data_IF_453558829460
#
_entry.id   IF_453558829460
#
_cell.length_a   1.000
_cell.length_b   1.000
_cell.length_c   1.000
_cell.angle_alpha   90.00
_cell.angle_beta   90.00
_cell.angle_gamma   90.00
#
_symmetry.space_group_name_H-M   'P 1'
#
loop_
_entity.id
_entity.type
_entity.pdbx_description
1 polymer ?
#
# COMPACT_ATOMS: atom_id res chain seq x y z
N UNK A 1 -29.20 14.91 -44.28
CA UNK A 1 -29.34 14.39 -42.61
C UNK A 1 -28.30 13.66 -42.22
N UNK A 2 -27.95 14.49 -41.13
CA UNK A 2 -26.24 14.08 -40.84
C UNK A 2 -26.83 13.30 -39.17
N UNK A 3 -26.58 12.16 -39.39
CA UNK A 3 -26.87 11.35 -38.16
C UNK A 3 -25.88 11.38 -36.87
N UNK A 4 -26.39 12.71 -36.07
CA UNK A 4 -25.27 13.03 -34.50
C UNK A 4 -25.63 11.57 -33.71
N UNK A 5 -24.48 10.76 -33.84
CA UNK A 5 -24.22 9.47 -33.01
C UNK A 5 -23.87 9.98 -31.45
N UNK A 6 -25.15 10.11 -29.99
CA UNK A 6 -24.49 10.41 -28.99
C UNK A 6 -23.44 9.21 -28.25
N UNK A 7 -22.33 9.58 -28.20
CA UNK A 7 -21.90 8.82 -27.45
C UNK A 7 -22.59 8.84 -26.07
N UNK A 8 -23.07 8.30 -25.16
CA UNK A 8 -23.45 8.00 -23.40
C UNK A 8 -21.85 7.33 -23.06
N UNK A 9 -20.87 8.40 -21.75
CA UNK A 9 -19.78 7.91 -21.52
C UNK A 9 -20.67 7.62 -20.01
N UNK A 10 -20.07 5.56 -20.04
CA UNK A 10 -20.88 5.14 -19.16
C UNK A 10 -19.72 5.51 -18.11
N UNK A 11 -20.31 5.87 -17.07
CA UNK A 11 -19.73 6.47 -15.58
C UNK A 11 -19.40 4.81 -15.05
N UNK A 12 -17.94 3.99 -14.64
CA UNK A 12 -17.94 3.19 -14.46
C UNK A 12 -18.23 3.06 -12.85
N UNK A 13 -19.18 2.68 -12.09
CA UNK A 13 -19.54 2.61 -10.45
C UNK A 13 -17.99 1.86 -10.25
N UNK A 14 -17.71 2.77 -8.95
CA UNK A 14 -16.50 2.00 -8.21
C UNK A 14 -16.63 0.73 -8.14
N UNK A 15 -15.70 0.04 -7.70
CA UNK A 15 -15.49 -1.40 -7.66
C UNK A 15 -16.00 -1.72 -6.07
N UNK A 16 -17.65 -1.98 -5.41
CA UNK A 16 -17.69 -3.21 -4.67
C UNK A 16 -17.47 -4.03 -4.64
N UNK A 17 -16.06 -3.79 -4.26
CA UNK A 17 -14.88 -5.28 -3.47
C UNK A 17 -14.55 -5.64 -2.19
N UNK A 18 -15.26 -6.49 -1.47
CA UNK A 18 -14.75 -7.13 -0.13
C UNK A 18 -12.92 -6.94 -0.32
N UNK A 19 -12.73 -6.13 0.40
CA UNK A 19 -11.48 -5.68 0.71
C UNK A 19 -10.63 -6.89 1.80
N UNK A 20 -9.94 -7.16 2.26
CA UNK A 20 -9.72 -7.90 3.23
C UNK A 20 -9.11 -7.51 4.64
N UNK A 21 -8.87 -5.88 4.10
CA UNK A 21 -9.19 -5.05 5.18
C UNK A 21 -10.26 -4.91 6.10
N UNK A 22 -11.50 -5.04 5.32
CA UNK A 22 -12.90 -4.34 5.83
C UNK A 22 -13.43 -5.15 7.15
N UNK A 23 -14.15 -4.17 7.99
CA UNK A 23 -14.67 -4.69 9.32
C UNK A 23 -14.83 -4.14 10.18
N UNK A 24 -14.82 -4.53 11.54
CA UNK A 24 -14.28 -3.32 12.89
C UNK A 24 -13.06 -4.06 13.17
N UNK A 25 -12.18 -3.34 13.60
CA UNK A 25 -11.07 -3.46 14.43
C UNK A 25 -10.51 -2.85 15.99
N UNK A 26 -9.80 -3.72 16.32
CA UNK A 26 -9.23 -2.85 17.70
C UNK A 26 -7.89 -2.84 17.56
N UNK A 27 -7.70 -1.46 17.53
CA UNK A 27 -6.06 -0.89 17.03
C UNK A 27 -5.53 -0.71 18.01
N UNK A 28 -4.53 -1.17 18.95
CA UNK A 28 -4.37 -0.83 20.33
C UNK A 28 -5.67 0.19 21.28
N UNK A 29 -6.73 -0.16 21.47
CA UNK A 29 -8.05 0.04 22.43
C UNK A 29 -8.60 1.28 21.67
N UNK A 30 -7.86 1.60 20.15
CA UNK A 30 -8.91 2.22 19.49
C UNK A 30 -9.50 1.71 18.26
N UNK A 31 -10.91 2.05 18.29
CA UNK A 31 -11.95 1.08 17.05
C UNK A 31 -11.78 1.79 15.84
N UNK A 32 -11.21 1.03 14.80
CA UNK A 32 -11.50 1.07 13.55
C UNK A 32 -12.85 0.63 12.94
N UNK A 33 -13.05 0.97 11.86
CA UNK A 33 -13.99 0.85 11.06
C UNK A 33 -13.59 1.26 9.60
N UNK A 34 -13.54 0.02 9.07
CA UNK A 34 -13.00 0.23 7.63
C UNK A 34 -13.88 -0.77 6.38
N UNK A 35 -14.53 0.05 5.33
CA UNK A 35 -15.43 -0.45 4.36
C UNK A 35 -14.75 -0.23 3.07
N UNK A 36 -15.27 -0.98 2.17
CA UNK A 36 -14.83 -0.31 0.84
C UNK A 36 -14.76 1.30 0.26
N UNK A 37 -15.68 1.97 1.25
CA UNK A 37 -15.99 3.56 0.94
C UNK A 37 -15.63 4.35 1.72
N UNK A 38 -15.11 3.96 3.59
CA UNK A 38 -15.31 4.71 4.07
C UNK A 38 -14.49 4.00 5.72
N UNK A 39 -13.48 5.25 6.62
CA UNK A 39 -12.60 4.79 7.45
C UNK A 39 -12.94 5.69 8.34
N UNK A 40 -13.27 4.92 9.66
CA UNK A 40 -13.43 5.88 11.02
C UNK A 40 -12.28 5.05 11.84
N UNK A 41 -12.05 6.16 13.20
CA UNK A 41 -10.71 5.53 13.79
C UNK A 41 -11.25 6.36 14.87
N UNK A 42 -11.85 5.77 16.17
CA UNK A 42 -12.16 6.02 16.92
C UNK A 42 -13.34 7.17 17.25
N UNK A 43 -13.23 8.65 17.57
CA UNK A 43 -14.31 9.55 17.70
C UNK A 43 -13.88 10.42 16.28
N UNK A 44 -12.65 10.39 15.55
CA UNK A 44 -12.42 11.13 14.34
C UNK A 44 -13.63 11.12 13.96
N UNK A 45 -14.02 12.20 12.51
CA UNK A 45 -14.85 12.15 11.55
C UNK A 45 -14.23 11.34 10.52
N UNK A 46 -15.11 10.43 9.51
CA UNK A 46 -15.27 9.83 9.10
C UNK A 46 -14.94 9.73 7.96
N UNK A 47 -13.51 9.51 7.27
CA UNK A 47 -13.31 9.50 6.06
C UNK A 47 -13.45 9.16 4.86
N UNK A 48 -14.03 9.66 3.53
CA UNK A 48 -14.29 8.90 2.49
C UNK A 48 -13.14 8.53 1.51
N UNK A 49 -12.71 7.15 1.46
CA UNK A 49 -11.91 6.04 0.52
C UNK A 49 -12.11 6.56 -1.27
N UNK A 50 -11.15 7.54 -1.82
CA UNK A 50 -11.12 7.63 -3.20
C UNK A 50 -10.76 6.40 -4.21
N UNK A 51 -9.70 5.54 -3.01
CA UNK A 51 -8.65 4.57 -3.89
C UNK A 51 -8.01 3.34 -2.86
N UNK A 52 -8.06 2.73 -3.58
CA UNK A 52 -7.51 1.35 -2.86
C UNK A 52 -6.26 0.67 -3.64
N UNK A 53 -5.19 0.84 -3.26
CA UNK A 53 -4.18 -0.63 -3.84
C UNK A 53 -3.58 -1.59 -3.36
N UNK A 54 -3.68 -2.17 -3.99
CA UNK A 54 -3.10 -3.45 -3.69
C UNK A 54 -1.52 -3.64 -3.93
N UNK A 55 -1.01 -3.94 -2.61
CA UNK A 55 0.63 -3.58 -2.33
C UNK A 55 1.33 -4.61 -2.81
N UNK A 56 0.25 -6.27 -1.38
CA UNK A 56 0.93 -7.45 -2.19
C UNK A 56 -0.75 -8.11 -2.03
N UNK A 57 -0.74 -9.37 -1.95
CA UNK A 57 -1.76 -10.04 -1.30
C UNK A 57 -2.26 -10.01 -0.22
N UNK A 58 -1.12 -9.73 0.68
CA UNK A 58 -1.75 -9.30 2.39
C UNK A 58 -1.13 -7.62 2.53
N UNK A 59 -1.54 -6.89 1.84
CA UNK A 59 -1.31 -5.78 1.92
C UNK A 59 -1.84 -4.80 1.12
N UNK A 60 -2.49 -3.75 1.51
CA UNK A 60 -3.28 -2.57 1.00
C UNK A 60 -2.79 -1.20 1.31
N UNK A 61 -3.16 -0.58 0.16
CA UNK A 61 -2.47 1.32 0.58
C UNK A 61 -4.14 1.51 0.50
N UNK A 62 -4.57 2.85 1.03
CA UNK A 62 -5.79 3.24 0.84
C UNK A 62 -5.41 5.19 0.82
N UNK A 63 -6.30 5.52 -0.20
CA UNK A 63 -5.97 6.69 0.06
C UNK A 63 -7.38 7.57 0.15
N UNK A 64 -7.55 8.67 0.44
CA UNK A 64 -8.83 9.95 0.89
C UNK A 64 -8.74 10.66 0.14
N UNK A 65 -10.33 10.96 0.10
CA UNK A 65 -10.65 12.49 -0.76
C UNK A 65 -10.14 13.86 -0.16
N UNK A 66 -9.41 13.47 0.76
CA UNK A 66 -8.64 14.82 1.72
C UNK A 66 -7.41 14.68 0.92
N UNK A 67 -6.74 13.84 0.57
CA UNK A 67 -5.41 13.66 0.16
C UNK A 67 -4.67 12.51 1.13
N UNK A 68 -5.48 12.61 2.37
CA UNK A 68 -4.64 11.41 3.36
C UNK A 68 -4.68 9.98 2.88
N UNK A 69 -3.39 9.23 3.45
CA UNK A 69 -3.63 8.00 3.17
C UNK A 69 -2.86 7.28 4.46
N UNK A 70 -3.21 5.88 4.31
CA UNK A 70 -2.77 4.64 5.30
C UNK A 70 -2.49 3.73 4.42
N UNK A 71 -2.01 2.56 5.09
CA UNK A 71 -1.52 1.34 4.68
C UNK A 71 -1.83 -0.03 5.89
N UNK A 72 -2.08 -0.61 5.20
CA UNK A 72 -2.53 -2.00 5.93
C UNK A 72 -1.60 -3.20 5.60
N UNK A 73 -0.82 -3.89 6.08
CA UNK A 73 0.21 -4.86 6.13
C UNK A 73 -0.62 -5.95 7.02
N UNK A 74 0.03 -7.19 6.43
CA UNK A 74 0.07 -8.25 7.09
C UNK A 74 -1.69 -9.04 7.70
N UNK A 75 -2.37 -8.66 6.48
CA UNK A 75 -4.09 -8.71 6.85
C UNK A 75 -4.45 -9.95 6.58
N UNK A 76 -4.45 -10.57 7.64
CA UNK A 76 -5.29 -11.99 6.92
C UNK A 76 -6.80 -11.72 7.85
N UNK A 77 -7.46 -13.04 7.92
CA UNK A 77 -9.04 -12.79 8.67
C UNK A 77 -9.03 -12.30 9.68
N UNK A 78 -8.16 -12.10 10.68
CA UNK A 78 -8.23 -11.37 12.40
C UNK A 78 -6.96 -10.70 12.72
N UNK A 79 -6.34 -10.34 11.81
CA UNK A 79 -5.03 -9.64 11.80
C UNK A 79 -4.69 -8.48 11.04
N UNK A 80 -4.22 -6.97 11.05
CA UNK A 80 -4.05 -6.44 10.42
C UNK A 80 -2.62 -5.88 11.07
N UNK A 81 -1.45 -5.20 10.52
CA UNK A 81 -0.89 -3.58 10.91
C UNK A 81 -1.16 -2.72 10.38
N UNK A 82 -2.09 -1.65 10.91
CA UNK A 82 -2.66 -0.41 10.43
C UNK A 82 -1.50 0.73 10.36
N UNK A 83 -1.19 1.16 9.52
CA UNK A 83 0.04 2.25 9.21
C UNK A 83 -0.59 3.86 8.71
N UNK A 84 -0.45 4.58 9.41
CA UNK A 84 -0.22 5.92 8.84
C UNK A 84 1.31 6.72 8.56
N UNK A 85 1.35 6.67 7.51
CA UNK A 85 2.63 7.76 6.74
C UNK A 85 2.84 9.13 7.30
N UNK A 86 1.64 9.86 7.71
CA UNK A 86 1.65 11.08 7.61
C UNK A 86 1.85 11.30 9.21
N UNK A 87 1.18 10.77 10.73
CA UNK A 87 1.81 10.57 11.26
C UNK A 87 3.00 9.61 12.14
N UNK A 88 3.55 8.90 10.79
CA UNK A 88 4.31 7.87 11.41
C UNK A 88 4.01 6.54 12.17
N UNK A 89 2.42 7.10 12.74
CA UNK A 89 1.98 6.01 13.43
C UNK A 89 1.96 4.55 13.33
N UNK A 90 2.08 3.48 13.75
CA UNK A 90 1.60 2.17 13.32
C UNK A 90 1.25 1.17 14.78
N UNK A 91 0.06 0.65 14.41
CA UNK A 91 -0.83 -0.34 15.20
C UNK A 91 -1.09 -1.61 14.82
N UNK A 92 -0.68 -2.68 16.18
CA UNK A 92 -1.49 -3.86 15.55
C UNK A 92 -2.46 -4.04 15.53
N UNK A 93 -3.65 -4.55 15.06
CA UNK A 93 -5.25 -4.16 14.93
C UNK A 93 -5.88 -5.67 14.94
N UNK A 94 -6.60 -5.90 16.05
CA UNK A 94 -7.11 -7.58 16.24
C UNK A 94 -9.09 -6.96 15.63
N UNK A 95 -9.18 -7.71 14.46
CA UNK A 95 -10.62 -8.00 14.35
C UNK A 95 -11.32 -7.76 15.20
N UNK A 96 -12.37 -6.93 15.96
CA UNK A 96 -13.52 -7.20 16.16
C UNK A 96 -15.07 -8.39 15.85
N UNK A 97 -15.32 -9.44 16.06
CA UNK A 97 -16.33 -9.95 15.90
C UNK A 97 -17.67 -8.75 15.63
N UNK A 98 -18.09 -8.19 14.74
CA UNK A 98 -18.89 -7.32 14.44
C UNK A 98 -20.03 -8.56 14.71
N UNK A 99 -21.23 -7.75 15.58
CA UNK A 99 -22.46 -8.39 16.17
C UNK A 99 -23.23 -8.70 14.81
N UNK A 100 -23.48 -9.96 14.02
CA UNK A 100 -24.24 -10.25 12.65
C UNK A 100 -25.30 -9.13 12.46
N UNK A 101 -25.39 -8.40 11.56
CA UNK A 101 -26.56 -7.74 10.65
C UNK A 101 -27.51 -9.03 10.24
N UNK A 102 -28.64 -9.30 10.52
CA UNK A 102 -29.53 -10.29 10.17
C UNK A 102 -29.65 -10.65 9.01
N UNK A 103 -29.23 -11.89 9.00
CA UNK A 103 -29.47 -12.55 7.38
C UNK A 103 -30.84 -12.18 6.71
N UNK A 104 -30.41 -11.99 5.18
CA UNK A 104 -31.36 -12.28 4.05
C UNK A 104 -31.18 -13.82 3.57
N UNK A 105 -31.81 -14.59 3.24
CA UNK A 105 -31.73 -15.91 2.94
C UNK A 105 -30.99 -16.35 1.67
N UNK A 106 -30.43 -17.29 1.77
CA UNK A 106 -29.28 -17.85 0.21
C UNK A 106 -29.69 -17.28 -1.18
N UNK A 107 -29.18 -16.99 -1.97
CA UNK A 107 -29.00 -17.34 -3.27
C UNK A 107 -27.65 -18.17 -4.01
N UNK A 108 -28.17 -19.44 -4.15
CA UNK A 108 -27.16 -20.32 -4.31
C UNK A 108 -27.01 -20.57 -5.93
N UNK A 109 -25.47 -20.49 -6.55
CA UNK A 109 -24.56 -20.94 -7.80
C UNK A 109 -25.07 -19.82 -9.32
N UNK A 110 -23.91 -19.92 -9.14
CA UNK A 110 -23.33 -20.30 -10.51
C UNK A 110 -21.75 -19.99 -10.55
N UNK A 111 -21.04 -21.33 -10.62
CA UNK A 111 -19.42 -21.25 -10.65
C UNK A 111 -19.31 -21.49 -12.26
N UNK A 112 -18.90 -20.51 -12.68
CA UNK A 112 -17.84 -20.45 -14.31
C UNK A 112 -16.95 -20.43 -14.22
N UNK A 113 -16.09 -21.73 -14.00
CA UNK A 113 -14.82 -21.76 -14.18
C UNK A 113 -14.53 -21.93 -15.65
N UNK A 114 -13.80 -20.62 -16.28
CA UNK A 114 -12.58 -21.26 -17.02
C UNK A 114 -12.66 -19.83 -18.06
N UNK A 115 -11.11 -19.36 -17.92
CA UNK A 115 -10.66 -18.57 -18.95
C UNK A 115 -8.88 -19.15 -18.42
N UNK A 116 -8.10 -19.22 -19.26
CA UNK A 116 -7.10 -19.20 -19.09
C UNK A 116 -6.39 -17.96 -18.70
N UNK A 117 -5.40 -18.01 -17.61
CA UNK A 117 -3.93 -16.99 -18.01
C UNK A 117 -4.03 -15.89 -19.42
N UNK A 118 -4.50 -15.39 -19.61
CA UNK A 118 -3.82 -14.78 -20.92
C UNK A 118 -1.82 -14.81 -20.92
N UNK A 119 -1.49 -15.36 -21.84
CA UNK A 119 -0.01 -14.87 -21.67
C UNK A 119 0.49 -13.53 -21.41
N UNK A 120 1.51 -13.86 -20.19
CA UNK A 120 1.92 -12.31 -19.90
C UNK A 120 3.23 -12.31 -21.07
N UNK A 121 2.71 -10.93 -21.67
CA UNK A 121 3.07 -10.55 -22.77
C UNK A 121 4.77 -9.98 -22.20
N UNK A 122 6.18 -10.46 -22.53
CA UNK A 122 7.17 -9.55 -22.21
C UNK A 122 7.29 -8.22 -22.46
N UNK A 123 6.73 -7.62 -21.27
CA UNK A 123 6.96 -5.90 -21.36
C UNK A 123 8.79 -5.77 -21.22
N UNK A 124 8.96 -6.10 -22.19
CA UNK A 124 10.64 -5.49 -22.40
C UNK A 124 11.12 -3.82 -21.95
N UNK A 125 10.88 -3.53 -20.69
CA UNK A 125 11.30 -2.66 -20.32
C UNK A 125 12.79 -2.15 -19.80
N UNK A 126 13.63 -1.69 -20.96
CA UNK A 126 14.63 -1.35 -21.95
C UNK A 126 14.41 0.16 -21.57
N UNK A 127 14.37 0.78 -20.88
CA UNK A 127 15.07 2.23 -20.81
C UNK A 127 15.22 2.81 -19.48
N UNK A 128 16.68 3.05 -19.18
CA UNK A 128 17.68 3.18 -17.92
C UNK A 128 16.33 3.74 -16.96
N UNK A 129 15.52 3.10 -16.18
CA UNK A 129 14.63 3.64 -15.20
C UNK A 129 15.55 4.64 -14.12
N UNK A 130 15.72 5.86 -14.23
CA UNK A 130 16.65 6.48 -12.83
C UNK A 130 15.22 6.48 -11.96
N UNK A 131 15.41 5.92 -11.30
CA UNK A 131 14.58 5.84 -10.23
C UNK A 131 14.89 7.54 -9.26
N UNK A 132 14.14 8.33 -8.77
CA UNK A 132 14.20 9.19 -8.29
C UNK A 132 14.68 9.52 -6.73
N UNK A 133 14.34 8.14 -5.88
CA UNK A 133 15.14 7.61 -4.43
C UNK A 133 16.48 7.51 -4.87
N UNK A 134 16.94 7.27 -5.89
CA UNK A 134 18.48 6.57 -6.18
C UNK A 134 19.69 7.64 -5.58
N UNK A 135 20.61 7.08 -5.12
CA UNK A 135 21.30 7.75 -4.16
C UNK A 135 22.12 7.20 -3.25
N UNK A 136 23.06 7.86 -2.32
CA UNK A 136 23.54 7.52 -0.91
C UNK A 136 22.63 8.42 0.15
N UNK A 137 22.40 7.51 0.89
CA UNK A 137 21.21 8.06 2.29
C UNK A 137 21.77 7.56 3.86
N UNK A 138 21.74 8.72 4.57
CA UNK A 138 22.07 8.26 6.15
C UNK A 138 20.15 8.07 6.53
N UNK A 139 20.17 6.76 7.19
CA UNK A 139 18.80 6.68 7.55
C UNK A 139 19.32 6.61 9.31
N UNK A 140 18.46 6.98 9.82
CA UNK A 140 18.07 6.83 11.43
C UNK A 140 16.94 5.92 11.27
N UNK A 141 16.47 5.58 12.81
CA UNK A 141 14.85 5.49 13.46
C UNK A 141 14.25 6.32 13.46
N UNK A 142 13.38 6.49 12.48
CA UNK A 142 12.21 7.44 12.87
C UNK A 142 11.68 7.92 14.25
N UNK A 143 11.52 7.18 14.94
CA UNK A 143 11.24 7.45 16.34
C UNK A 143 12.64 7.98 17.58
N UNK A 144 13.05 7.74 17.39
CA UNK A 144 14.42 8.08 17.99
C UNK A 144 15.91 8.61 17.68
N UNK A 145 15.44 9.11 16.29
CA UNK A 145 16.55 9.69 15.11
C UNK A 145 17.71 9.28 15.61
N UNK A 146 18.26 8.02 16.02
CA UNK A 146 19.50 7.33 16.35
C UNK A 146 19.66 6.98 14.82
N UNK A 147 20.92 7.37 14.35
CA UNK A 147 21.43 7.06 13.45
C UNK A 147 21.66 5.35 12.97
N UNK A 148 21.26 4.79 12.09
CA UNK A 148 21.16 3.33 12.44
C UNK A 148 22.62 2.69 11.10
N UNK A 149 22.08 3.20 9.56
CA UNK A 149 22.78 2.76 8.62
C UNK A 149 22.98 3.86 8.08
N UNK A 150 23.73 3.99 6.85
CA UNK A 150 24.40 4.46 5.22
C UNK A 150 23.51 3.01 4.26
N UNK A 151 22.20 3.55 3.30
CA UNK A 151 21.92 2.85 2.07
C UNK A 151 22.02 3.67 1.14
N UNK A 152 22.93 2.60 0.10
CA UNK A 152 23.29 2.74 -1.50
C UNK A 152 22.10 2.67 -1.84
N UNK A 153 20.99 3.27 -2.93
CA UNK A 153 19.74 2.89 -4.12
C UNK A 153 20.50 2.80 -4.92
N UNK A 154 20.44 1.84 -5.96
CA UNK A 154 20.67 1.96 -7.25
C UNK A 154 19.79 1.46 -8.20
N UNK A 155 19.87 1.46 -9.24
CA UNK A 155 19.05 1.31 -10.42
C UNK A 155 18.74 -0.62 -9.95
N UNK A 156 19.38 -1.07 -9.52
CA UNK A 156 19.15 -2.16 -9.65
C UNK A 156 18.91 -2.93 -8.14
N UNK A 157 19.73 -2.24 -7.29
CA UNK A 157 19.66 -3.14 -6.03
C UNK A 157 19.57 -2.10 -4.63
N UNK A 158 19.64 -2.83 -3.28
CA UNK A 158 20.45 -1.74 -2.51
C UNK A 158 21.19 -2.47 -1.72
N UNK A 159 22.27 -1.32 -1.19
CA UNK A 159 23.56 -1.84 -0.70
C UNK A 159 23.35 -0.67 1.25
N UNK A 160 23.20 -2.19 2.06
CA UNK A 160 23.20 -1.61 3.43
C UNK A 160 24.57 -1.60 3.94
N UNK A 161 25.33 -0.38 4.33
CA UNK A 161 26.79 -0.24 4.24
C UNK A 161 27.01 -1.31 5.57
N UNK A 162 26.06 -0.96 6.89
CA UNK A 162 26.27 -1.91 8.01
C UNK A 162 26.47 -3.10 8.13
N UNK A 163 25.88 -4.06 7.15
CA UNK A 163 25.29 -5.12 7.00
C UNK A 163 26.51 -5.92 5.67
N UNK A 164 26.89 -4.78 5.25
CA UNK A 164 27.56 -5.60 3.62
C UNK A 164 27.11 -6.01 3.19
N UNK A 165 25.65 -6.02 3.01
CA UNK A 165 24.67 -6.68 2.24
C UNK A 165 24.43 -5.91 0.71
N UNK A 166 23.98 -6.58 -0.42
CA UNK A 166 23.86 -5.92 -1.54
C UNK A 166 22.22 -7.34 -1.86
N UNK A 167 21.53 -6.35 -2.03
CA UNK A 167 20.23 -6.97 -2.48
C UNK A 167 19.66 -6.69 -3.80
N UNK A 168 19.46 -7.42 -4.67
CA UNK A 168 18.55 -7.21 -5.86
C UNK A 168 17.08 -6.77 -5.89
N UNK A 169 16.71 -5.59 -6.64
CA UNK A 169 15.21 -5.35 -6.59
C UNK A 169 15.01 -6.61 -7.67
N UNK A 170 13.93 -7.37 -7.13
CA UNK A 170 12.85 -8.10 -7.63
C UNK A 170 11.63 -7.45 -9.04
N UNK A 171 11.12 -6.21 -8.00
CA UNK A 171 9.74 -5.39 -9.26
C UNK A 171 10.00 -4.25 -7.94
N UNK A 172 10.16 -3.09 -8.96
CA UNK A 172 9.66 -1.78 -8.30
C UNK A 172 8.49 -1.14 -9.13
N UNK A 173 7.59 -0.66 -8.04
CA UNK A 173 7.00 0.02 -8.36
C UNK A 173 6.04 1.40 -7.90
N UNK A 174 5.68 2.35 -8.57
CA UNK A 174 5.28 3.61 -8.13
C UNK A 174 3.82 3.68 -6.70
N UNK A 175 3.93 4.60 -5.87
CA UNK A 175 2.48 4.56 -5.42
C UNK A 175 2.26 5.65 -5.31
N UNK A 176 0.50 5.70 -6.12
CA UNK A 176 0.31 6.35 -6.77
C UNK A 176 0.62 7.30 -7.72
N UNK A 177 0.02 8.90 -7.98
CA UNK A 177 0.32 9.52 -9.37
C UNK A 177 1.72 10.17 -9.28
N UNK A 178 2.01 10.83 -8.17
CA UNK A 178 2.96 11.79 -7.73
C UNK A 178 4.20 11.51 -7.56
N UNK A 179 4.85 10.21 -7.89
CA UNK A 179 6.51 9.88 -8.16
C UNK A 179 6.98 10.04 -6.86
N UNK A 180 6.11 10.42 -5.33
CA UNK A 180 6.26 10.57 -3.76
C UNK A 180 6.50 9.05 -3.44
N UNK A 181 6.24 8.23 -3.90
CA UNK A 181 6.09 7.05 -3.10
C UNK A 181 6.45 5.69 -4.28
N UNK A 182 7.16 4.49 -3.09
CA UNK A 182 7.41 2.99 -4.56
C UNK A 182 7.10 2.07 -3.70
N UNK A 183 6.57 1.02 -3.81
CA UNK A 183 7.01 -0.30 -3.47
C UNK A 183 8.36 -1.13 -4.11
N UNK A 184 9.09 -1.78 -2.94
CA UNK A 184 10.33 -2.13 -3.90
C UNK A 184 9.91 -3.81 -2.89
N UNK A 185 9.59 -4.43 -3.90
CA UNK A 185 10.03 -6.15 -3.48
C UNK A 185 11.62 -6.57 -3.93
N UNK A 186 12.04 -6.82 -2.65
CA UNK A 186 13.73 -7.43 -3.11
C UNK A 186 13.91 -9.04 -3.38
N UNK A 187 14.70 -9.17 -3.86
CA UNK A 187 14.90 -11.04 -4.70
C UNK A 187 14.92 -11.85 -3.34
N UNK A 188 15.14 -11.78 -2.31
CA UNK A 188 15.39 -12.23 -1.06
C UNK A 188 13.98 -12.83 -0.66
N UNK A 189 12.72 -11.86 -0.87
CA UNK A 189 11.67 -12.05 -0.67
C UNK A 189 11.16 -10.79 0.77
N UNK A 190 12.26 -10.11 1.02
CA UNK A 190 11.91 -8.75 1.55
C UNK A 190 11.17 -7.83 0.65
N UNK A 191 10.18 -6.94 1.64
CA UNK A 191 9.69 -5.85 0.62
C UNK A 191 9.63 -4.87 1.73
N UNK A 192 9.76 -3.58 1.24
CA UNK A 192 10.19 -2.30 1.58
C UNK A 192 8.94 -1.38 0.79
N UNK A 193 8.70 -0.03 1.47
CA UNK A 193 8.13 1.17 0.92
C UNK A 193 8.68 2.17 1.28
N UNK A 194 8.84 2.86 0.38
CA UNK A 194 9.79 4.62 0.31
C UNK A 194 8.77 5.45 -0.05
N UNK A 195 8.47 6.12 0.74
CA UNK A 195 7.26 7.38 1.53
C UNK A 195 7.66 8.40 1.43
N UNK A 196 7.22 9.77 0.68
CA UNK A 196 7.14 10.94 1.52
C UNK A 196 8.33 11.78 0.43
N UNK A 197 8.91 10.51 -0.65
CA UNK A 197 9.95 10.87 -1.15
C UNK A 197 10.01 12.68 -1.87
N UNK A 198 11.21 13.27 -1.82
CA UNK A 198 11.65 14.57 -2.06
C UNK A 198 13.01 14.48 -1.94
N UNK A 199 13.61 15.77 -2.71
CA UNK A 199 14.87 15.90 -2.94
C UNK A 199 16.09 15.74 -2.28
N UNK A 200 15.87 15.55 -0.76
CA UNK A 200 16.61 15.09 -0.16
C UNK A 200 16.44 14.53 1.19
N UNK A 201 14.64 13.70 1.70
CA UNK A 201 14.23 13.25 2.01
C UNK A 201 13.22 12.19 2.02
N UNK A 202 13.28 10.98 2.70
CA UNK A 202 12.60 9.78 2.26
C UNK A 202 12.18 9.05 3.97
N UNK A 203 10.93 8.56 4.00
CA UNK A 203 10.67 7.69 4.80
C UNK A 203 11.07 6.21 4.29
N UNK A 204 11.80 4.94 5.05
CA UNK A 204 11.85 3.21 4.49
C UNK A 204 11.18 3.01 5.60
N UNK A 205 9.98 2.41 5.30
CA UNK A 205 9.48 1.08 6.04
C UNK A 205 9.94 -0.18 5.41
N UNK A 206 10.64 -1.07 6.06
CA UNK A 206 11.58 -2.22 5.60
C UNK A 206 11.37 -3.33 6.43
N UNK A 207 10.69 -4.36 6.19
CA UNK A 207 11.14 -5.36 6.95
C UNK A 207 9.65 -5.31 8.19
N UNK A 208 9.42 -4.44 8.46
CA UNK A 208 8.81 -3.62 10.06
C UNK A 208 9.58 -2.59 10.46
N UNK A 209 10.79 -2.36 10.17
CA UNK A 209 11.63 -1.07 10.64
C UNK A 209 10.96 0.20 9.81
N UNK A 210 10.87 0.71 10.86
CA UNK A 210 10.77 2.57 9.88
C UNK A 210 11.95 3.73 10.21
N UNK A 211 12.36 3.83 8.93
CA UNK A 211 13.81 4.68 8.82
C UNK A 211 13.19 6.24 8.58
N UNK A 212 14.08 7.19 8.79
CA UNK A 212 14.13 8.37 8.22
C UNK A 212 15.29 8.60 7.01
N UNK A 213 15.00 8.77 6.24
CA UNK A 213 16.46 9.15 5.73
C UNK A 213 16.95 10.31 5.03
N UNK A 214 17.81 10.42 4.75
CA UNK A 214 18.40 11.75 4.69
C UNK A 214 19.68 11.31 3.51
N UNK A 215 20.19 12.65 2.51
CA UNK A 215 21.05 13.51 2.00
C UNK A 215 21.73 14.65 1.67
#
# INVERSE_FOLDING_TARGET
>A
MIAGALTLIMATAANAGNYPFEGTWDCDGSEVKLTSETYSFGQQPTLTISEVVEISDTARGVMFTDGYRIAFFDITSSSMQWHSPASGDTFDCKKTAEAAPETPAPQEQQIAQDAPPAPEEPREQNSALRYPFQGEWTCADSATGEALTDLSLTENDVNIAFMGTRISYEKVSPIGRNGTAFNVVLRDGQMGGIYELSGDHFLLNFSGLSLSCER
#
